data_IF_241581405929
#
_entry.id   IF_241581405929
#
_cell.length_a   1.000
_cell.length_b   1.000
_cell.length_c   1.000
_cell.angle_alpha   90.00
_cell.angle_beta   90.00
_cell.angle_gamma   90.00
#
_symmetry.space_group_name_H-M   'P 1'
#
loop_
_entity.id
_entity.type
_entity.pdbx_description
1 polymer ?
#
# COMPACT_ATOMS: atom_id res chain seq x y z
N UNK A 1 9.90 11.27 -40.48
CA UNK A 1 9.76 10.57 -38.90
C UNK A 1 8.80 9.44 -38.40
N UNK A 2 9.61 8.00 -38.56
CA UNK A 2 8.79 6.85 -38.85
C UNK A 2 8.59 6.45 -37.17
N UNK A 3 7.21 6.16 -36.80
CA UNK A 3 6.76 5.46 -35.14
C UNK A 3 7.43 4.50 -35.25
N UNK A 4 8.76 4.05 -34.55
CA UNK A 4 8.64 2.86 -34.52
C UNK A 4 7.69 1.48 -33.37
N UNK A 5 6.98 1.18 -34.06
CA UNK A 5 5.94 -0.29 -33.70
C UNK A 5 6.54 -1.20 -32.76
N UNK A 6 7.92 -1.37 -32.00
CA UNK A 6 8.29 -1.68 -30.93
C UNK A 6 8.06 -2.05 -29.55
N UNK A 7 6.64 -0.81 -29.09
CA UNK A 7 5.67 -0.95 -27.82
C UNK A 7 4.92 -2.22 -27.72
N UNK A 8 4.84 -3.56 -28.18
CA UNK A 8 3.99 -4.25 -27.96
C UNK A 8 4.58 -5.63 -28.08
N UNK A 9 5.14 -6.68 -26.75
CA UNK A 9 5.66 -7.39 -26.29
C UNK A 9 4.26 -8.47 -27.27
N UNK A 10 4.36 -9.89 -27.93
CA UNK A 10 4.04 -10.20 -28.52
C UNK A 10 3.21 -11.37 -27.53
N UNK A 11 3.69 -11.70 -26.14
CA UNK A 11 2.98 -12.32 -25.16
C UNK A 11 2.01 -10.87 -24.47
N UNK A 12 0.66 -11.47 -24.62
CA UNK A 12 -0.84 -10.34 -24.25
C UNK A 12 -1.00 -10.23 -23.02
N UNK A 13 0.26 -10.27 -22.01
CA UNK A 13 0.58 -9.38 -20.48
C UNK A 13 1.01 -7.83 -20.95
N UNK A 14 0.28 -7.38 -21.45
CA UNK A 14 0.92 -5.62 -21.39
C UNK A 14 1.09 -5.79 -20.00
N UNK A 15 2.62 -5.65 -19.36
CA UNK A 15 2.92 -5.15 -17.96
C UNK A 15 3.04 -4.20 -18.43
N UNK A 16 2.48 -2.85 -18.10
CA UNK A 16 2.23 -1.43 -18.02
C UNK A 16 3.18 -1.13 -16.63
N UNK A 17 4.13 -1.11 -17.53
CA UNK A 17 5.51 0.11 -16.73
C UNK A 17 4.96 1.25 -17.09
N UNK A 18 4.20 1.64 -15.96
CA UNK A 18 3.78 3.14 -15.69
C UNK A 18 4.99 4.47 -16.17
N UNK A 19 4.79 4.77 -17.34
CA UNK A 19 6.18 5.78 -17.91
C UNK A 19 6.01 7.01 -16.89
N UNK A 20 5.13 7.53 -16.16
CA UNK A 20 5.17 8.07 -15.82
C UNK A 20 6.01 8.43 -14.51
N UNK A 21 6.25 7.18 -13.37
CA UNK A 21 7.13 6.95 -12.52
C UNK A 21 7.98 6.01 -12.35
N UNK A 22 8.11 5.27 -13.22
CA UNK A 22 9.34 4.19 -14.15
C UNK A 22 9.32 2.96 -12.75
N UNK A 23 8.08 2.81 -12.08
CA UNK A 23 8.47 1.43 -11.08
C UNK A 23 6.83 0.72 -11.74
N UNK A 24 6.93 -0.89 -11.48
CA UNK A 24 6.30 -1.57 -11.79
C UNK A 24 4.89 -1.42 -10.99
N UNK A 25 3.76 -1.51 -11.13
CA UNK A 25 2.70 -1.35 -10.35
C UNK A 25 2.93 -2.15 -9.08
N UNK A 26 3.12 -3.37 -9.33
CA UNK A 26 3.52 -4.32 -8.11
C UNK A 26 4.47 -3.91 -7.20
N UNK A 27 5.61 -3.10 -7.49
CA UNK A 27 6.90 -2.33 -6.88
C UNK A 27 5.88 -1.74 -6.04
N UNK A 28 5.00 -0.68 -5.90
CA UNK A 28 4.43 -0.12 -5.06
C UNK A 28 3.34 -0.64 -4.52
N UNK A 29 3.05 -1.65 -4.67
CA UNK A 29 2.18 -2.89 -3.57
C UNK A 29 2.96 -3.22 -2.37
N UNK A 30 3.65 -3.96 -3.29
CA UNK A 30 5.17 -4.69 -2.34
C UNK A 30 5.54 -3.86 -1.51
N UNK A 31 6.15 -2.03 -2.32
CA UNK A 31 6.75 -1.20 -0.95
C UNK A 31 5.14 -0.96 0.12
N UNK A 32 4.55 -0.67 -0.60
CA UNK A 32 3.27 -0.57 0.72
C UNK A 32 3.05 -1.79 1.80
N UNK A 33 3.01 -3.36 1.38
CA UNK A 33 3.18 -4.34 2.31
C UNK A 33 3.94 -3.84 3.23
N UNK A 34 5.32 -4.04 3.10
CA UNK A 34 6.41 -3.42 3.36
C UNK A 34 6.14 -2.70 4.48
N UNK A 35 5.99 -1.39 4.48
CA UNK A 35 5.51 -0.36 5.02
C UNK A 35 4.49 -0.84 6.28
N UNK A 36 3.40 -1.58 6.31
CA UNK A 36 2.62 -1.97 6.80
C UNK A 36 2.96 -2.64 7.92
N UNK A 37 4.00 -4.11 7.05
CA UNK A 37 4.95 -4.59 8.23
C UNK A 37 5.51 -4.21 9.09
N UNK A 38 5.93 -3.08 8.67
CA UNK A 38 6.43 -2.45 9.48
C UNK A 38 5.99 -1.47 10.90
N UNK A 39 4.90 -0.73 10.85
CA UNK A 39 3.75 -0.39 11.12
C UNK A 39 3.87 -1.28 12.75
N UNK A 40 3.56 -3.14 11.97
CA UNK A 40 3.21 -3.96 13.46
C UNK A 40 4.73 -4.24 14.10
N UNK A 41 5.41 -3.78 13.91
CA UNK A 41 6.60 -4.07 14.54
C UNK A 41 7.03 -3.51 15.22
N UNK A 42 6.56 -1.73 14.76
CA UNK A 42 6.88 -1.06 15.53
C UNK A 42 5.12 -0.22 16.41
N UNK A 43 4.55 -1.10 17.05
CA UNK A 43 2.74 -0.42 17.54
C UNK A 43 3.50 -0.47 18.43
N UNK A 44 4.26 -1.03 19.42
CA UNK A 44 4.61 -0.34 20.73
C UNK A 44 5.39 1.14 21.01
N UNK A 45 5.52 1.69 19.58
CA UNK A 45 5.92 2.71 19.85
C UNK A 45 4.81 4.23 18.97
N UNK A 46 3.43 4.66 19.45
CA UNK A 46 2.65 4.67 18.88
C UNK A 46 3.56 6.18 17.79
N UNK A 47 4.27 7.43 17.89
CA UNK A 47 4.50 8.03 17.47
C UNK A 47 5.01 7.70 16.58
N UNK A 48 5.96 7.01 16.20
CA UNK A 48 6.62 6.22 14.90
C UNK A 48 5.59 5.32 14.15
N UNK A 49 5.12 4.66 14.67
CA UNK A 49 4.00 4.14 13.97
C UNK A 49 2.69 4.66 13.42
N UNK A 50 2.09 6.13 13.55
CA UNK A 50 1.59 7.62 13.65
C UNK A 50 2.14 7.61 12.30
N UNK A 51 3.61 8.38 11.98
CA UNK A 51 4.41 8.54 11.21
C UNK A 51 4.27 7.78 10.12
N UNK A 52 4.30 5.93 10.31
CA UNK A 52 4.61 5.34 9.12
C UNK A 52 2.88 5.05 8.71
N UNK A 53 2.03 5.44 9.30
CA UNK A 53 0.84 5.12 8.84
C UNK A 53 0.26 6.06 8.04
N UNK A 54 0.86 7.20 8.31
CA UNK A 54 1.01 8.46 7.44
C UNK A 54 1.43 8.45 5.86
N UNK A 55 2.92 7.58 5.99
CA UNK A 55 3.58 7.03 4.76
C UNK A 55 2.83 6.14 4.48
N UNK A 56 2.20 5.42 4.57
CA UNK A 56 1.48 4.48 4.08
C UNK A 56 0.07 5.07 3.44
N UNK A 57 -0.37 5.57 3.70
CA UNK A 57 -1.68 6.57 3.19
C UNK A 57 -0.91 7.26 1.92
N UNK A 58 0.11 7.76 2.21
CA UNK A 58 0.73 8.28 1.14
C UNK A 58 0.96 7.32 -0.56
N UNK A 59 1.76 6.02 0.21
CA UNK A 59 1.93 4.74 -0.85
C UNK A 59 0.72 4.52 -1.22
N UNK A 60 -0.34 4.45 0.01
CA UNK A 60 -1.66 3.72 -0.96
C UNK A 60 -2.18 4.51 -2.27
N UNK A 61 -2.17 6.12 -1.95
CA UNK A 61 -2.33 6.55 -3.54
C UNK A 61 -1.81 6.27 -4.45
N UNK A 62 -0.33 6.22 -4.39
CA UNK A 62 0.40 5.84 -5.78
C UNK A 62 0.41 4.61 -6.08
N UNK A 63 -0.87 3.28 -5.25
CA UNK A 63 -0.45 2.19 -5.57
C UNK A 63 -1.86 1.77 -6.53
N UNK A 64 -1.46 1.21 -8.06
CA UNK A 64 -2.64 0.33 -8.76
C UNK A 64 -3.48 -0.64 -8.49
N UNK A 65 -4.48 -0.46 -7.84
CA UNK A 65 -5.28 -1.62 -6.82
C UNK A 65 -6.97 -1.06 -7.25
N UNK A 66 -8.23 -1.54 -6.85
CA UNK A 66 -9.32 -1.12 -7.16
C UNK A 66 -9.97 -0.56 -5.78
N UNK A 67 -10.48 0.62 -6.77
CA UNK A 67 -11.48 1.74 -5.89
C UNK A 67 -11.77 1.17 -4.22
N UNK A 68 -12.08 -0.13 -4.52
CA UNK A 68 -12.90 -0.50 -2.99
C UNK A 68 -11.89 -1.63 -2.43
N UNK A 69 -10.46 -1.75 -2.83
CA UNK A 69 -9.49 -1.80 -1.83
C UNK A 69 -9.04 -0.71 -1.77
N UNK A 70 -8.65 0.17 -2.25
CA UNK A 70 -7.96 1.30 -1.56
C UNK A 70 -9.27 2.05 -0.37
N UNK A 71 -10.23 2.06 -0.54
CA UNK A 71 -11.41 2.37 0.39
C UNK A 71 -11.00 1.16 1.65
N UNK A 72 -11.02 0.05 1.53
CA UNK A 72 -10.80 -0.79 2.29
C UNK A 72 -9.66 -0.36 3.59
N UNK A 73 -8.55 -0.19 2.63
CA UNK A 73 -7.25 0.02 2.84
C UNK A 73 -7.06 1.04 4.06
N UNK A 74 -7.38 2.48 2.96
CA UNK A 74 -7.65 3.69 3.83
C UNK A 74 -8.38 3.76 5.05
N UNK A 75 -9.60 2.85 5.02
CA UNK A 75 -10.31 2.63 6.43
C UNK A 75 -9.36 2.29 7.67
N UNK A 76 -8.80 1.13 7.38
CA UNK A 76 -7.93 0.53 8.11
C UNK A 76 -6.72 1.20 8.65
N UNK A 77 -6.24 1.86 7.44
CA UNK A 77 -5.09 2.90 8.19
C UNK A 77 -5.69 4.34 9.10
N UNK A 78 -6.82 4.47 8.51
CA UNK A 78 -7.84 5.62 9.97
C UNK A 78 -7.93 5.28 11.09
N UNK A 79 -8.59 3.94 11.00
CA UNK A 79 -9.07 3.46 12.50
C UNK A 79 -7.70 2.94 12.91
N UNK A 80 -6.67 2.32 12.41
CA UNK A 80 -4.90 1.96 13.50
C UNK A 80 -4.72 3.67 13.87
N UNK A 81 -4.51 4.64 13.29
CA UNK A 81 -4.38 5.36 13.89
C UNK A 81 -5.60 6.22 14.56
N UNK A 82 -6.69 6.66 14.47
CA UNK A 82 -7.24 6.61 15.94
C UNK A 82 -7.42 5.81 17.31
N UNK A 83 -6.66 4.50 16.87
CA UNK A 83 -6.98 3.91 18.32
C UNK A 83 -5.39 4.43 18.88
N UNK A 84 -4.26 4.13 17.69
CA UNK A 84 -2.91 4.73 18.41
C UNK A 84 -3.18 6.18 19.25
N UNK A 85 -3.94 6.76 18.87
CA UNK A 85 -4.42 8.40 19.68
C UNK A 85 -5.00 7.84 21.32
N UNK A 86 -5.66 6.68 21.03
CA UNK A 86 -6.26 6.43 22.66
C UNK A 86 -5.39 5.67 23.24
N UNK A 87 -4.25 5.24 23.00
CA UNK A 87 -3.39 4.12 23.25
C UNK A 87 -4.43 2.64 23.23
N UNK A 88 -4.74 2.43 22.38
CA UNK A 88 -5.33 1.25 22.09
C UNK A 88 -4.52 0.15 21.41
N UNK A 89 -3.41 0.01 21.69
CA UNK A 89 -2.63 -0.48 20.95
C UNK A 89 -2.63 -2.19 19.85
N UNK A 90 -3.37 -2.62 20.65
CA UNK A 90 -4.22 -3.92 20.69
C UNK A 90 -5.34 -3.96 19.17
N UNK A 91 -5.90 -2.86 19.28
CA UNK A 91 -6.98 -2.65 18.14
C UNK A 91 -6.48 -2.07 17.28
N UNK A 92 -5.65 -1.09 16.99
CA UNK A 92 -4.72 -0.74 16.05
C UNK A 92 -3.46 -2.25 15.32
N UNK A 93 -3.48 -2.69 16.27
CA UNK A 93 -2.35 -4.02 15.47
C UNK A 93 -3.53 -5.13 15.08
N UNK A 94 -4.86 -5.01 15.40
CA UNK A 94 -5.57 -5.94 14.25
C UNK A 94 -6.31 -4.81 13.23
N UNK A 95 -6.44 -3.48 13.33
CA UNK A 95 -6.45 -3.08 11.98
C UNK A 95 -5.25 -3.29 11.01
N UNK A 96 -4.10 -3.00 11.58
CA UNK A 96 -2.92 -3.06 10.65
C UNK A 96 -2.53 -4.55 10.12
N UNK A 97 -3.07 -5.49 10.96
CA UNK A 97 -2.74 -6.87 10.42
C UNK A 97 -3.85 -7.62 9.50
N UNK A 98 -5.19 -6.71 9.32
CA UNK A 98 -6.17 -6.92 8.21
C UNK A 98 -5.84 -6.50 7.10
N UNK A 99 -5.76 -5.19 7.51
CA UNK A 99 -5.14 -4.41 6.11
C UNK A 99 -3.68 -4.96 5.21
N UNK A 100 -3.03 -6.13 6.19
CA UNK A 100 -1.85 -6.92 5.65
C UNK A 100 -2.33 -7.60 5.11
N UNK A 101 -3.20 -8.26 5.36
CA UNK A 101 -4.31 -9.60 5.17
C UNK A 101 -4.67 -9.28 3.38
N UNK A 102 -5.47 -7.85 3.51
CA UNK A 102 -6.19 -7.92 1.84
C UNK A 102 -5.00 -7.51 1.05
N UNK A 103 -3.85 -6.61 1.44
CA UNK A 103 -3.00 -6.06 0.54
C UNK A 103 -2.12 -7.89 0.45
N UNK A 104 -1.76 -8.42 0.80
CA UNK A 104 -1.14 -9.91 0.13
C UNK A 104 -1.97 -10.71 -0.77
N UNK A 105 -3.47 -10.43 -0.52
CA UNK A 105 -4.22 -11.28 -1.75
C UNK A 105 -3.69 -10.18 -2.86
N UNK A 106 -3.44 -9.21 -3.61
CA UNK A 106 -3.17 -8.46 -4.02
C UNK A 106 -1.93 -8.54 -4.64
N UNK A 107 -0.66 -8.95 -3.73
CA UNK A 107 0.71 -8.89 -4.14
C UNK A 107 0.95 -10.35 -5.35
#
# INVERSE_FOLDING_TARGET
MAYQAKMFSVDRTVRRMDVETGHRPLARLQELTLCVSGILRQIHCPDRSRRSIEHARTLLHSVDVSLEVKGRAARHLQNADQYLSRGENGAARWEIVSLRHILARHT
#
